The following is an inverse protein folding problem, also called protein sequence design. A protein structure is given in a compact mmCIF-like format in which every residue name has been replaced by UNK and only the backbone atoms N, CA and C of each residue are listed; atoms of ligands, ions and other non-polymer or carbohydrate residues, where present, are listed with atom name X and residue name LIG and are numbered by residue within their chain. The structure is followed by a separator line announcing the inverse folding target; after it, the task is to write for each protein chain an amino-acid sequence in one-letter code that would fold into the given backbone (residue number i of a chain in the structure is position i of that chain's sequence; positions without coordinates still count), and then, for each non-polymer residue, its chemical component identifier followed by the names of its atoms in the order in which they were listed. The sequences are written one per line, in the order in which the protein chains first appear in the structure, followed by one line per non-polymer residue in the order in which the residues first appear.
data_IF_125922301641
#
_entry.id   IF_125922301641
#
_cell.length_a   1.000
_cell.length_b   1.000
_cell.length_c   1.000
_cell.angle_alpha   90.00
_cell.angle_beta   90.00
_cell.angle_gamma   90.00
#
_symmetry.space_group_name_H-M   'P 1'
#
loop_
_entity.id
_entity.type
_entity.pdbx_description
1 polymer ?
#
# COMPACT_ATOMS: atom_id res chain seq x y z
N UNK A 1 11.29 13.92 -12.35
CA UNK A 1 11.50 13.03 -12.45
C UNK A 1 11.16 11.53 -13.08
N UNK A 2 9.38 11.58 -12.33
CA UNK A 2 8.71 10.52 -12.53
C UNK A 2 8.15 10.67 -13.43
N UNK A 3 7.97 12.07 -13.99
CA UNK A 3 7.16 12.70 -15.46
C UNK A 3 7.75 11.99 -16.52
N UNK A 4 9.04 12.11 -16.62
CA UNK A 4 10.34 11.68 -17.74
C UNK A 4 10.11 9.85 -17.74
N UNK A 5 10.35 9.34 -16.52
CA UNK A 5 10.50 7.60 -16.33
C UNK A 5 8.90 7.42 -17.37
N UNK A 6 8.20 8.06 -16.80
CA UNK A 6 6.61 7.71 -17.04
C UNK A 6 6.10 7.82 -19.20
N UNK A 7 7.23 8.59 -19.69
CA UNK A 7 6.96 8.94 -21.08
C UNK A 7 7.78 7.92 -21.86
N UNK A 8 8.89 7.23 -20.81
CA UNK A 8 9.88 6.10 -21.86
C UNK A 8 9.12 5.20 -21.78
N UNK A 9 8.29 4.80 -20.82
CA UNK A 9 7.53 3.44 -20.50
C UNK A 9 6.87 3.27 -22.31
N UNK A 10 6.99 3.03 -22.94
CA UNK A 10 6.18 2.98 -24.67
C UNK A 10 5.62 1.53 -24.34
N UNK A 11 6.70 0.71 -23.62
CA UNK A 11 5.87 -0.71 -23.69
C UNK A 11 5.01 -1.50 -22.65
N UNK A 12 4.31 -0.33 -21.67
CA UNK A 12 3.50 -0.69 -20.97
C UNK A 12 2.15 0.45 -21.23
N UNK A 13 1.52 0.29 -22.26
CA UNK A 13 0.25 1.42 -21.82
C UNK A 13 -0.11 1.33 -21.71
N UNK A 14 -0.39 1.98 -20.10
CA UNK A 14 -1.52 1.08 -18.93
C UNK A 14 -2.82 2.95 -19.74
N UNK A 15 -2.79 3.44 -20.54
CA UNK A 15 -3.67 4.42 -20.61
C UNK A 15 -3.10 5.51 -19.45
N UNK A 16 -2.40 5.83 -19.30
CA UNK A 16 -1.52 6.93 -17.97
C UNK A 16 -1.87 8.37 -18.70
N UNK A 17 -2.78 9.03 -17.97
CA UNK A 17 -2.83 10.54 -18.54
C UNK A 17 -1.86 11.73 -17.03
N UNK A 18 -1.25 11.97 -18.00
CA UNK A 18 -0.63 13.14 -17.05
C UNK A 18 -1.17 14.96 -17.79
N UNK A 19 -1.57 15.02 -16.71
CA UNK A 19 -1.96 16.57 -16.86
C UNK A 19 -1.78 17.89 -15.98
N UNK A 20 -1.62 18.74 -17.10
CA UNK A 20 -1.47 20.14 -15.89
C UNK A 20 -2.40 20.27 -14.72
N UNK A 21 -1.90 20.94 -13.57
CA UNK A 21 -2.77 20.99 -12.86
C UNK A 21 -4.01 21.84 -12.51
N UNK A 22 -4.14 22.39 -13.64
CA UNK A 22 -5.02 23.71 -13.76
C UNK A 22 -6.15 22.41 -14.82
N UNK A 23 -6.19 21.51 -15.70
CA UNK A 23 -7.12 20.59 -16.08
C UNK A 23 -7.38 19.37 -15.37
N UNK A 24 -6.79 19.22 -13.96
CA UNK A 24 -7.71 17.86 -13.27
C UNK A 24 -8.91 18.55 -13.02
N UNK A 25 -9.71 19.42 -12.95
CA UNK A 25 -10.54 19.89 -12.15
C UNK A 25 -11.72 19.29 -13.30
N UNK A 26 -11.33 19.14 -14.48
CA UNK A 26 -12.36 18.47 -15.62
C UNK A 26 -12.34 17.48 -15.50
N UNK A 27 -11.49 16.34 -14.74
CA UNK A 27 -11.75 15.18 -14.60
C UNK A 27 -12.44 15.08 -12.94
N UNK A 28 -12.10 15.89 -12.39
CA UNK A 28 -11.92 15.37 -10.61
C UNK A 28 -12.38 16.72 -9.74
N UNK A 29 -13.68 17.05 -10.42
CA UNK A 29 -14.33 18.27 -9.95
C UNK A 29 -14.33 18.82 -8.55
N UNK A 30 -14.15 17.80 -7.50
CA UNK A 30 -13.45 17.93 -6.17
C UNK A 30 -12.19 18.20 -5.67
N UNK A 31 -11.32 18.33 -6.60
CA UNK A 31 -10.02 18.47 -6.17
C UNK A 31 -9.63 20.05 -6.35
N UNK A 32 -8.67 19.89 -4.98
CA UNK A 32 -8.28 21.65 -4.85
C UNK A 32 -6.59 21.59 -5.28
N UNK A 33 -6.61 22.33 -6.34
CA UNK A 33 -5.07 22.25 -7.53
C UNK A 33 -3.98 23.06 -6.46
N UNK A 34 -4.43 23.81 -5.48
CA UNK A 34 -3.08 24.71 -4.24
C UNK A 34 -1.59 23.35 -4.14
N UNK A 35 -1.39 24.50 -4.84
CA UNK A 35 0.38 23.65 -4.63
C UNK A 35 0.90 22.44 -5.65
N UNK A 36 -0.11 21.76 -6.52
CA UNK A 36 0.08 21.21 -7.37
C UNK A 36 0.55 21.80 -8.86
N UNK A 37 1.65 21.42 -9.60
CA UNK A 37 2.14 21.53 -10.53
C UNK A 37 1.42 20.70 -11.75
N UNK A 38 1.42 19.22 -11.78
CA UNK A 38 0.61 18.45 -12.57
C UNK A 38 0.04 17.37 -11.84
N UNK A 39 -1.14 16.32 -12.59
CA UNK A 39 -1.43 15.45 -12.02
C UNK A 39 -1.50 14.29 -13.08
N UNK A 40 -1.38 12.91 -12.44
CA UNK A 40 -1.29 11.75 -13.45
C UNK A 40 -2.18 10.79 -13.08
N UNK A 41 -3.14 10.02 -13.83
CA UNK A 41 -3.97 9.33 -13.74
C UNK A 41 -4.22 8.03 -14.50
N UNK A 42 -4.65 7.04 -14.15
CA UNK A 42 -5.04 6.05 -15.58
C UNK A 42 -6.41 6.02 -16.23
N UNK A 43 -7.05 5.52 -16.68
CA UNK A 43 -8.41 5.45 -17.16
C UNK A 43 -8.90 3.73 -16.63
N UNK A 44 -9.75 3.66 -15.77
CA UNK A 44 -10.66 2.71 -14.80
C UNK A 44 -11.06 1.74 -15.72
N UNK A 45 -10.35 1.10 -16.54
CA UNK A 45 -10.70 -0.32 -17.68
C UNK A 45 -9.84 -0.80 -17.00
N UNK A 46 -8.58 -0.66 -16.61
CA UNK A 46 -7.07 -1.58 -16.27
C UNK A 46 -6.96 -1.52 -15.45
N UNK A 47 -6.90 -0.45 -14.56
CA UNK A 47 -6.84 -0.26 -13.08
C UNK A 47 -8.06 -0.73 -12.26
N UNK A 48 -7.74 -1.10 -10.97
CA UNK A 48 -8.71 -1.35 -9.62
C UNK A 48 -8.60 -1.91 -8.46
N UNK A 49 -9.36 -2.34 -8.08
CA UNK A 49 -8.68 -3.06 -6.58
C UNK A 49 -9.57 -4.63 -6.38
N UNK A 50 -8.90 -5.34 -5.71
CA UNK A 50 -9.56 -6.78 -5.21
C UNK A 50 -9.67 -6.76 -3.73
N UNK A 51 -10.23 -7.22 -3.11
CA UNK A 51 -10.51 -7.93 -2.10
C UNK A 51 -9.16 -9.03 -1.71
N UNK A 52 -8.72 -8.37 -0.90
CA UNK A 52 -7.32 -9.02 -0.20
C UNK A 52 -7.53 -10.75 0.47
N UNK A 53 -8.30 -11.03 1.23
CA UNK A 53 -8.77 -12.36 1.45
C UNK A 53 -9.45 -12.81 0.68
N UNK A 54 -10.37 -12.56 -0.13
CA UNK A 54 -11.44 -13.26 -1.62
C UNK A 54 -9.55 -13.63 -2.63
N UNK A 55 -9.04 -12.88 -2.86
CA UNK A 55 -7.99 -13.55 -3.66
C UNK A 55 -6.92 -14.24 -3.04
N UNK A 56 -6.73 -14.11 -1.55
CA UNK A 56 -5.63 -14.99 -1.01
C UNK A 56 -6.41 -16.19 -0.68
N UNK A 57 -7.32 -16.57 -0.65
CA UNK A 57 -8.66 -17.70 -0.58
C UNK A 57 -8.26 -18.32 -1.94
N UNK A 58 -8.69 -17.76 -2.96
CA UNK A 58 -8.65 -18.06 -4.04
C UNK A 58 -7.39 -19.06 -5.18
N UNK A 59 -6.26 -17.99 -4.57
CA UNK A 59 -4.90 -18.71 -4.72
C UNK A 59 -4.97 -19.93 -3.64
N UNK A 60 -4.85 -19.74 -2.36
CA UNK A 60 -4.91 -21.30 -1.95
C UNK A 60 -5.43 -22.43 -2.37
N UNK A 61 -6.65 -22.17 -2.80
CA UNK A 61 -7.62 -23.44 -2.99
C UNK A 61 -6.89 -23.76 -4.23
N UNK A 62 -6.45 -22.93 -5.32
CA UNK A 62 -6.05 -22.81 -6.33
C UNK A 62 -4.58 -24.25 -6.41
N UNK A 63 -3.77 -23.55 -4.93
CA UNK A 63 -2.62 -24.23 -5.19
C UNK A 63 -2.95 -25.84 -4.78
N UNK A 64 -4.04 -25.87 -3.63
CA UNK A 64 -4.38 -26.84 -3.10
C UNK A 64 -4.65 -28.01 -4.16
N UNK A 65 -5.63 -27.35 -4.85
CA UNK A 65 -6.32 -28.33 -6.48
C UNK A 65 -4.79 -28.95 -7.49
N UNK A 66 -3.94 -27.88 -7.07
CA UNK A 66 -2.58 -28.36 -7.76
C UNK A 66 -1.58 -29.34 -6.93
N UNK A 67 -2.29 -29.42 -5.48
CA UNK A 67 -1.46 -30.29 -4.98
C UNK A 67 0.11 -29.85 -3.92
N UNK A 68 -0.58 -28.32 -3.77
CA UNK A 68 -0.09 -27.98 -2.42
C UNK A 68 0.01 -28.63 -1.12
N UNK A 69 0.11 -28.31 -0.25
CA UNK A 69 -0.09 -28.98 0.97
C UNK A 69 0.42 -27.69 2.01
N UNK A 70 -0.64 -27.72 2.62
CA UNK A 70 -0.72 -26.61 3.87
C UNK A 70 -0.37 -26.88 4.85
N UNK A 71 0.57 -26.26 6.07
CA UNK A 71 0.78 -26.97 7.12
C UNK A 71 0.62 -25.66 7.91
N UNK A 72 0.21 -25.38 9.26
CA UNK A 72 -0.26 -24.36 10.28
C UNK A 72 0.93 -24.81 11.33
N UNK A 73 2.16 -24.40 10.90
CA UNK A 73 3.44 -24.27 11.93
C UNK A 73 4.14 -23.26 11.38
N UNK A 74 4.63 -23.01 12.99
CA UNK A 74 5.52 -21.93 13.16
C UNK A 74 6.83 -22.31 13.07
N UNK A 75 7.79 -21.31 12.27
CA UNK A 75 9.55 -21.69 11.76
C UNK A 75 10.13 -21.14 12.32
N UNK A 76 11.18 -21.22 13.55
CA UNK A 76 11.93 -20.36 14.10
C UNK A 76 13.18 -20.60 13.85
N UNK A 77 13.25 -21.33 13.10
CA UNK A 77 15.06 -21.25 12.03
C UNK A 77 14.64 -22.29 10.83
N UNK A 78 15.19 -21.39 9.65
CA UNK A 78 15.50 -22.19 8.36
C UNK A 78 16.06 -23.17 8.11
N UNK A 79 16.54 -23.58 8.95
CA UNK A 79 17.58 -25.17 9.05
C UNK A 79 16.23 -26.03 9.67
N UNK A 80 15.10 -25.83 10.01
CA UNK A 80 13.81 -26.63 10.69
C UNK A 80 12.96 -27.01 9.49
N UNK A 81 13.46 -26.23 8.20
CA UNK A 81 12.39 -27.02 6.93
C UNK A 81 13.25 -27.94 6.47
N UNK A 82 13.02 -28.93 6.07
CA UNK A 82 13.43 -30.29 5.15
C UNK A 82 13.15 -30.27 4.12
N UNK A 83 13.65 -28.99 3.03
CA UNK A 83 13.28 -29.38 1.13
C UNK A 83 14.60 -29.60 0.72
N UNK A 84 14.59 -30.06 -1.02
CA UNK A 84 15.34 -29.48 -1.87
C UNK A 84 15.58 -28.02 -1.94
N UNK A 85 14.40 -27.20 -2.07
CA UNK A 85 14.26 -25.55 -2.18
C UNK A 85 13.29 -25.22 -1.16
N UNK A 86 13.66 -24.21 -0.31
CA UNK A 86 13.24 -23.60 0.51
C UNK A 86 12.36 -21.76 0.16
N UNK A 87 11.33 -21.69 -0.12
CA UNK A 87 11.15 -20.13 -0.57
C UNK A 87 10.91 -19.50 1.32
N UNK A 88 11.30 -18.49 1.12
CA UNK A 88 11.24 -17.88 2.42
C UNK A 88 10.34 -16.09 1.87
N UNK A 89 8.98 -16.25 2.16
CA UNK A 89 7.89 -15.71 1.91
C UNK A 89 7.77 -15.14 3.28
N UNK A 90 8.34 -15.00 4.44
CA UNK A 90 7.96 -14.39 5.77
C UNK A 90 7.28 -12.97 6.19
N UNK A 91 7.46 -11.99 5.20
CA UNK A 91 7.31 -10.94 4.88
C UNK A 91 8.21 -10.02 6.06
N UNK A 92 7.44 -9.11 6.84
CA UNK A 92 8.55 -8.30 8.29
C UNK A 92 9.13 -9.17 8.67
N UNK A 93 8.77 -10.78 9.20
CA UNK A 93 9.36 -11.43 10.37
C UNK A 93 10.68 -12.08 9.69
N UNK A 94 10.90 -11.87 8.25
CA UNK A 94 11.89 -12.30 7.68
C UNK A 94 13.74 -12.53 7.94
N UNK A 95 13.83 -11.03 8.67
CA UNK A 95 15.39 -10.95 9.55
C UNK A 95 15.38 -12.18 10.68
N UNK A 96 13.95 -12.59 10.91
CA UNK A 96 13.92 -13.50 12.36
C UNK A 96 14.54 -14.59 11.87
N UNK A 97 14.37 -15.35 10.52
CA UNK A 97 15.18 -16.44 9.88
C UNK A 97 16.20 -16.03 9.18
N UNK A 98 16.56 -15.25 8.93
CA UNK A 98 17.40 -14.77 7.52
C UNK A 98 18.07 -13.64 8.27
N UNK A 99 18.87 -13.47 9.33
CA UNK A 99 19.23 -12.35 10.24
C UNK A 99 20.38 -11.38 9.02
N UNK A 100 20.69 -11.73 8.41
CA UNK A 100 21.67 -11.00 7.03
C UNK A 100 20.75 -10.76 6.02
N UNK A 101 19.17 -10.87 5.99
CA UNK A 101 18.46 -9.62 5.07
C UNK A 101 17.79 -8.98 5.90
N UNK A 102 18.04 -7.47 5.34
CA UNK A 102 17.80 -6.11 5.90
C UNK A 102 16.67 -6.26 6.43
N UNK A 103 15.45 -6.84 6.42
CA UNK A 103 13.95 -6.67 6.15
C UNK A 103 13.65 -6.50 7.72
N UNK A 104 12.87 -4.93 7.92
CA UNK A 104 12.20 -5.21 9.14
C UNK A 104 10.49 -4.87 9.34
N UNK A 105 9.83 -4.85 10.33
CA UNK A 105 8.37 -4.45 10.52
C UNK A 105 8.44 -2.78 10.73
N UNK A 106 7.89 -2.57 9.58
CA UNK A 106 7.42 -0.60 9.73
C UNK A 106 6.27 -0.86 10.32
N UNK A 107 5.19 0.10 11.09
CA UNK A 107 4.03 0.35 10.98
C UNK A 107 3.33 1.44 10.46
N UNK A 108 2.26 1.16 9.62
CA UNK A 108 1.72 1.99 9.09
C UNK A 108 0.09 1.85 9.50
N UNK A 109 -0.64 2.98 9.69
CA UNK A 109 -1.82 3.22 9.98
C UNK A 109 -2.85 3.45 8.83
N UNK A 110 -3.98 3.54 8.88
CA UNK A 110 -4.92 3.00 8.07
C UNK A 110 -6.01 3.22 8.77
N UNK A 111 -6.69 4.65 8.58
CA UNK A 111 -7.84 5.17 8.76
C UNK A 111 -9.21 4.84 8.02
N UNK A 112 -9.99 5.37 8.45
CA UNK A 112 -11.26 4.84 8.08
C UNK A 112 -12.05 6.03 8.59
N UNK A 113 -12.87 6.88 7.32
CA UNK A 113 -13.42 7.83 7.75
C UNK A 113 -14.84 7.97 6.84
N UNK A 114 -15.72 8.75 7.24
CA UNK A 114 -17.19 9.23 6.47
C UNK A 114 -17.46 10.61 6.45
N UNK A 115 -17.24 10.68 5.21
CA UNK A 115 -17.75 11.81 4.60
C UNK A 115 -19.42 11.96 4.85
N UNK A 116 -20.16 13.53 5.38
CA UNK A 116 -21.10 13.27 5.14
C UNK A 116 -21.65 13.62 3.56
N UNK A 117 -20.90 14.45 2.95
CA UNK A 117 -21.32 14.48 1.36
C UNK A 117 -20.76 13.75 0.09
N UNK A 118 -21.67 13.09 -0.36
CA UNK A 118 -21.39 12.39 -1.50
C UNK A 118 -20.58 12.41 -2.55
N UNK A 119 -19.16 12.40 -2.71
CA UNK A 119 -18.21 12.92 -4.05
C UNK A 119 -18.28 11.35 -4.69
N UNK A 120 -18.69 11.72 -5.87
CA UNK A 120 -18.66 10.83 -7.44
C UNK A 120 -17.98 10.62 -7.77
N UNK A 121 -17.24 9.37 -7.91
CA UNK A 121 -16.53 9.13 -9.26
C UNK A 121 -14.69 8.98 -8.19
N UNK A 122 -14.70 9.34 -7.42
CA UNK A 122 -13.49 9.19 -6.95
C UNK A 122 -12.57 8.05 -6.85
N UNK A 123 -10.99 7.98 -7.55
CA UNK A 123 -10.32 6.97 -7.60
C UNK A 123 -9.76 6.83 -5.94
N UNK A 124 -8.88 5.92 -6.44
CA UNK A 124 -7.74 5.40 -4.91
C UNK A 124 -6.67 7.27 -5.45
N UNK A 125 -6.79 7.42 -4.88
CA UNK A 125 -6.02 9.07 -4.74
C UNK A 125 -5.02 9.40 -3.70
N UNK A 126 -3.34 9.40 -4.54
CA UNK A 126 -2.55 9.84 -3.76
C UNK A 126 -1.99 11.72 -3.50
N UNK A 127 -1.72 12.14 -2.78
CA UNK A 127 -1.27 13.61 -2.41
C UNK A 127 -0.07 13.43 -2.33
N UNK A 128 1.06 13.51 -3.31
CA UNK A 128 2.17 13.53 -3.03
C UNK A 128 3.02 14.40 -2.32
N UNK A 129 2.63 15.66 -2.30
CA UNK A 129 3.11 16.87 -1.42
C UNK A 129 3.43 16.38 0.20
N UNK A 130 1.54 15.63 0.50
CA UNK A 130 1.89 15.25 2.12
C UNK A 130 1.80 14.01 1.71
N UNK A 131 1.95 12.64 1.03
CA UNK A 131 1.86 11.60 1.05
C UNK A 131 1.23 10.64 1.74
N UNK A 132 -0.33 11.52 1.59
CA UNK A 132 -1.65 10.96 2.26
C UNK A 132 -1.86 10.22 1.15
N UNK A 133 -2.66 9.33 1.45
CA UNK A 133 -3.44 8.75 0.01
C UNK A 133 -4.32 8.36 0.62
N UNK A 134 -5.61 8.37 0.05
CA UNK A 134 -7.35 7.67 0.23
C UNK A 134 -7.82 7.39 -0.74
N UNK A 135 -9.17 6.47 -0.86
CA UNK A 135 -9.91 5.69 -1.54
C UNK A 135 -11.38 5.55 -1.13
N UNK A 136 -12.04 5.43 -1.64
CA UNK A 136 -13.56 4.86 -1.20
C UNK A 136 -13.96 3.37 -0.70
N UNK A 137 -14.69 3.31 0.37
CA UNK A 137 -14.52 1.52 0.74
C UNK A 137 -15.97 1.92 1.45
N UNK A 138 -17.05 1.09 0.87
CA UNK A 138 -18.35 0.48 1.38
C UNK A 138 -18.98 1.80 1.67
N UNK A 139 -19.19 3.08 1.12
CA UNK A 139 -19.92 3.93 1.64
C UNK A 139 -18.92 4.94 2.34
N UNK A 140 -17.76 4.39 3.12
CA UNK A 140 -16.75 5.82 3.93
C UNK A 140 -15.58 5.82 2.73
N UNK A 141 -14.66 6.14 3.42
CA UNK A 141 -13.19 6.31 2.30
C UNK A 141 -12.45 5.78 3.78
N UNK A 142 -11.37 5.43 2.87
CA UNK A 142 -9.74 4.85 3.78
C UNK A 142 -8.84 5.69 3.37
N UNK A 143 -7.99 6.42 4.31
CA UNK A 143 -6.98 6.94 4.16
C UNK A 143 -6.09 6.55 5.13
N UNK A 144 -4.43 6.76 4.16
CA UNK A 144 -3.20 5.75 5.00
C UNK A 144 -2.40 7.51 5.01
N UNK A 145 -1.83 7.19 6.61
CA UNK A 145 -0.64 7.95 6.68
C UNK A 145 0.46 7.68 6.12
N UNK A 146 1.45 9.19 5.38
CA UNK A 146 2.81 8.46 5.34
C UNK A 146 3.67 8.87 6.61
N UNK A 147 3.25 8.69 7.81
CA UNK A 147 3.84 8.38 9.18
C UNK A 147 4.26 7.45 9.08
N UNK A 148 5.15 6.93 9.14
CA UNK A 148 5.85 5.45 9.54
C UNK A 148 6.76 4.75 10.76
N UNK A 149 6.36 3.82 11.85
CA UNK A 149 7.49 3.85 12.55
C UNK A 149 8.39 1.90 12.39
N UNK A 150 9.17 1.86 12.51
CA UNK A 150 10.04 0.71 12.85
C UNK A 150 9.97 0.12 14.55
N UNK A 151 10.24 -1.02 14.47
CA UNK A 151 9.99 -1.50 15.94
C UNK A 151 9.13 -1.16 16.74
N UNK A 152 8.05 -0.82 16.19
CA UNK A 152 6.52 -0.95 17.33
C UNK A 152 6.41 -2.10 17.92
N UNK A 153 6.42 -2.30 19.00
CA UNK A 153 5.71 -3.16 19.61
C UNK A 153 4.15 -3.89 19.44
N UNK A 154 3.40 -2.85 18.81
CA UNK A 154 2.04 -3.22 18.50
C UNK A 154 1.16 -2.91 17.74
N UNK A 155 0.10 -3.44 16.93
CA UNK A 155 -0.24 -3.28 16.16
C UNK A 155 -1.65 -2.08 16.54
N UNK A 156 -1.66 -1.42 17.21
CA UNK A 156 -2.61 0.26 18.00
C UNK A 156 -2.18 1.44 16.60
N UNK A 157 -2.97 1.95 16.04
CA UNK A 157 -3.40 2.65 15.43
C UNK A 157 -2.71 3.96 16.14
N UNK A 158 -2.24 4.83 15.49
CA UNK A 158 -1.68 5.65 16.01
C UNK A 158 -2.33 7.51 15.71
N UNK A 159 -3.63 7.04 16.59
CA UNK A 159 -4.97 7.93 16.30
C UNK A 159 -4.60 9.52 16.10
N UNK A 160 -3.93 10.26 16.59
CA UNK A 160 -2.69 11.29 16.69
C UNK A 160 -2.70 11.80 15.17
N UNK A 161 -2.03 11.06 14.61
CA UNK A 161 -1.68 11.34 13.17
C UNK A 161 -3.02 11.78 12.16
N UNK A 162 -4.11 11.25 12.52
CA UNK A 162 -5.52 11.44 11.82
C UNK A 162 -5.33 12.88 12.06
N UNK A 163 -5.17 13.86 13.40
CA UNK A 163 -5.56 15.05 13.59
C UNK A 163 -4.69 15.76 12.94
N UNK A 164 -3.33 15.54 13.29
CA UNK A 164 -2.15 16.09 13.08
C UNK A 164 -1.64 16.53 11.86
N UNK A 165 -1.85 15.58 10.87
CA UNK A 165 -1.50 15.15 9.43
C UNK A 165 -2.47 14.83 8.57
N UNK A 166 -3.56 13.87 8.62
CA UNK A 166 -4.02 13.10 7.47
C UNK A 166 -5.12 13.95 7.39
N UNK A 167 -6.07 14.31 8.29
CA UNK A 167 -6.73 15.03 7.84
C UNK A 167 -6.93 16.19 7.30
N UNK A 168 -6.28 17.35 7.93
CA UNK A 168 -5.59 18.61 7.35
C UNK A 168 -5.21 18.37 6.00
N UNK A 169 -4.57 17.06 5.70
CA UNK A 169 -4.23 17.05 3.94
C UNK A 169 -5.20 16.77 3.13
N UNK A 170 -6.09 15.57 3.55
CA UNK A 170 -7.47 15.39 3.12
C UNK A 170 -8.17 16.89 2.83
N UNK A 171 -8.51 17.92 3.83
CA UNK A 171 -9.37 18.45 3.69
C UNK A 171 -8.69 19.44 2.42
N UNK A 172 -7.63 19.60 3.03
CA UNK A 172 -6.81 20.53 1.86
C UNK A 172 -7.03 20.65 0.29
N UNK A 173 -6.76 19.27 -0.07
CA UNK A 173 -6.82 18.30 -1.22
C UNK A 173 -8.39 18.19 -1.68
N UNK A 174 -9.03 17.67 -0.94
CA UNK A 174 -11.08 17.81 -0.87
C UNK A 174 -11.54 18.49 -0.25
N UNK A 175 -12.11 19.96 -0.58
CA UNK A 175 -12.26 20.85 0.15
C UNK A 175 -14.04 19.93 1.20
N UNK A 176 -13.92 19.12 0.94
CA UNK A 176 -15.38 18.13 1.57
C UNK A 176 -15.15 17.50 2.46
N UNK A 177 -13.98 17.47 2.65
CA UNK A 177 -13.15 16.61 3.47
C UNK A 177 -13.27 17.40 5.02
N UNK A 178 -13.10 18.98 5.04
CA UNK A 178 -13.46 19.12 6.01
C UNK A 178 -14.30 18.58 7.02
N UNK A 179 -15.01 18.39 6.52
CA UNK A 179 -16.39 17.64 7.62
C UNK A 179 -16.21 16.08 8.00
N UNK A 180 -15.52 15.36 7.75
CA UNK A 180 -14.83 14.02 7.48
C UNK A 180 -15.06 13.43 9.14
N UNK A 181 -15.66 12.42 9.85
CA UNK A 181 -15.23 11.61 11.24
C UNK A 181 -15.03 10.58 10.13
N UNK A 182 -13.63 10.89 12.06
CA UNK A 182 -13.13 9.32 12.13
C UNK A 182 -13.73 8.41 12.52
N UNK A 183 -14.27 7.05 12.06
CA UNK A 183 -15.10 6.00 12.16
C UNK A 183 -14.55 5.11 12.87
N UNK A 184 -12.91 4.40 12.46
CA UNK A 184 -12.07 3.48 13.30
C UNK A 184 -10.80 3.79 12.15
N UNK A 185 -10.25 2.29 12.14
CA UNK A 185 -9.05 2.43 11.81
C UNK A 185 -7.97 0.87 12.47
N UNK A 186 -6.76 0.89 11.47
CA UNK A 186 -6.40 -0.49 12.12
C UNK A 186 -4.51 0.14 11.48
N UNK A 187 -3.69 -0.72 12.28
CA UNK A 187 -2.45 -0.56 12.10
C UNK A 187 -1.78 -2.12 11.42
N UNK A 188 -0.87 -2.20 10.40
CA UNK A 188 -0.01 -3.59 9.90
C UNK A 188 1.28 -2.73 10.07
N UNK A 189 1.99 -4.06 9.76
CA UNK A 189 3.59 -4.14 9.43
C UNK A 189 4.07 -4.05 7.91
N UNK A 190 4.32 -2.94 7.14
CA UNK A 190 5.20 -3.90 6.13
C UNK A 190 6.42 -4.41 6.15
N UNK A 191 7.01 -5.01 5.20
CA UNK A 191 8.05 -5.65 5.50
C UNK A 191 8.88 -4.78 4.85
N UNK A 192 9.49 -3.60 5.31
CA UNK A 192 10.30 -2.84 5.03
C UNK A 192 11.90 -3.43 4.61
N UNK A 193 12.71 -3.08 3.60
CA UNK A 193 13.90 -2.91 3.29
C UNK A 193 14.70 -2.07 4.03
N UNK A 194 15.40 -2.07 4.64
CA UNK A 194 16.16 -0.80 5.30
C UNK A 194 17.15 -0.36 4.26
N UNK A 195 17.63 -0.84 2.99
CA UNK A 195 18.66 -0.28 1.86
C UNK A 195 17.80 0.71 1.22
N UNK A 196 16.80 0.26 0.71
CA UNK A 196 16.36 0.94 -0.64
C UNK A 196 14.69 1.20 -0.58
N UNK A 197 14.16 0.44 0.64
CA UNK A 197 12.67 -0.07 0.54
C UNK A 197 12.36 -0.93 -0.48
N UNK A 198 13.21 -1.43 -1.30
CA UNK A 198 12.45 -2.44 -2.81
C UNK A 198 12.34 -3.99 -2.12
N UNK A 199 11.08 -4.33 -2.96
CA UNK A 199 11.09 -5.69 -2.76
C UNK A 199 13.18 -6.80 -2.59
N UNK A 200 13.05 -7.53 -1.94
CA UNK A 200 14.30 -8.50 -2.38
C UNK A 200 13.72 -9.57 -3.13
N UNK A 201 13.47 -10.29 -3.97
CA UNK A 201 13.65 -11.24 -4.93
C UNK A 201 14.86 -12.01 -5.40
N UNK A 202 14.94 -13.02 -5.36
CA UNK A 202 16.00 -13.92 -5.86
C UNK A 202 16.66 -14.57 -4.63
N UNK A 203 17.75 -15.57 -5.20
CA UNK A 203 18.68 -16.59 -4.22
C UNK A 203 19.58 -16.06 -3.31
N UNK A 204 19.20 -16.46 -2.07
CA UNK A 204 20.01 -16.46 -0.77
C UNK A 204 21.39 -16.68 -1.19
N UNK A 205 22.22 -15.20 -0.57
CA UNK A 205 24.04 -15.50 -1.08
C UNK A 205 24.26 -16.23 -0.44
N UNK A 206 24.13 -16.99 0.84
CA UNK A 206 25.08 -17.89 1.46
C UNK A 206 24.66 -18.58 1.82
N UNK A 207 23.03 -19.36 1.31
CA UNK A 207 22.63 -20.53 1.22
C UNK A 207 21.87 -21.06 -0.06
N UNK A 208 22.89 -22.15 0.01
CA UNK A 208 22.47 -22.46 -1.70
C UNK A 208 20.95 -23.16 -2.48
N UNK A 209 20.30 -23.77 -1.51
CA UNK A 209 18.81 -24.25 -1.74
C UNK A 209 17.62 -23.19 -1.01
N UNK A 210 18.22 -21.63 -0.61
CA UNK A 210 17.57 -20.72 0.09
C UNK A 210 16.87 -19.34 -1.06
N UNK A 211 15.39 -18.90 -1.06
CA UNK A 211 15.25 -17.99 -1.90
C UNK A 211 14.43 -17.36 -1.13
#
# INVERSE_FOLDING_TARGET
EQYEALKNHKECDAGTKNVKAEELPKFFPWINIEGLETGTFTDSKIEGWIDPHMFHAALKNKAEELGAIFEKKEIKKITDVKAKIIVSAAGCWTNELLSDIPVAPQKHTVFRVKCPKHIPEMPLTGDLPSGVYWRPEGGEYLAGSPISKFDSPNLEPEWNDFEEFVWPALAKRVPAFEELKLTGGWAGYYDCNKLDNNAIVGKHPKMKNVY
#
